data_IF_022678981680
#
_entry.id   IF_022678981680
#
_cell.length_a   1.000
_cell.length_b   1.000
_cell.length_c   1.000
_cell.angle_alpha   90.00
_cell.angle_beta   90.00
_cell.angle_gamma   90.00
#
_symmetry.space_group_name_H-M   'P 1'
#
loop_
_entity.id
_entity.type
_entity.pdbx_description
1 polymer ?
#
# COMPACT_ATOMS: atom_id res chain seq x y z
N UNK A 1 -25.15 8.44 3.65
CA UNK A 1 -24.00 7.43 3.56
C UNK A 1 -24.08 6.57 4.25
N UNK A 2 -24.57 5.90 5.22
CA UNK A 2 -24.34 4.53 6.11
C UNK A 2 -24.99 3.41 5.30
N UNK A 3 -26.01 3.82 4.55
CA UNK A 3 -26.81 2.44 4.14
C UNK A 3 -25.84 1.95 3.06
N UNK A 4 -24.87 2.47 2.17
CA UNK A 4 -24.32 2.05 1.15
C UNK A 4 -23.06 1.28 1.52
N UNK A 5 -22.25 1.66 2.89
CA UNK A 5 -21.38 1.01 3.78
C UNK A 5 -22.13 -0.14 4.54
N UNK A 6 -22.84 -0.54 4.60
CA UNK A 6 -23.64 -1.80 5.57
C UNK A 6 -23.53 -2.63 4.13
N UNK A 7 -23.58 -2.22 2.72
CA UNK A 7 -23.82 -3.45 1.81
C UNK A 7 -22.76 -3.42 1.27
N UNK A 8 -21.34 -3.05 1.62
CA UNK A 8 -20.26 -3.07 0.83
C UNK A 8 -20.04 -2.53 -0.61
N UNK A 9 -21.21 -1.85 -0.59
CA UNK A 9 -20.74 -1.11 -2.18
C UNK A 9 -19.98 0.06 -2.05
N UNK A 10 -18.96 0.73 -2.99
CA UNK A 10 -18.82 1.82 -3.20
C UNK A 10 -19.05 3.47 -3.79
N UNK A 11 -18.97 4.68 -2.80
CA UNK A 11 -19.93 5.58 -2.76
C UNK A 11 -20.22 5.99 -4.57
N UNK A 12 -21.59 6.40 -4.96
CA UNK A 12 -21.65 6.51 -6.11
C UNK A 12 -21.28 7.83 -6.82
N UNK A 13 -20.53 8.70 -6.11
CA UNK A 13 -19.59 9.86 -6.03
C UNK A 13 -18.58 9.37 -6.74
N UNK A 14 -18.48 8.09 -6.59
CA UNK A 14 -16.63 7.59 -6.99
C UNK A 14 -16.97 7.00 -8.23
N UNK A 15 -16.34 7.30 -9.48
CA UNK A 15 -16.78 7.29 -10.45
C UNK A 15 -15.71 6.52 -11.38
N UNK A 16 -14.49 6.94 -10.62
CA UNK A 16 -13.44 6.10 -11.14
C UNK A 16 -12.98 4.96 -10.32
N UNK A 17 -12.49 3.70 -10.34
CA UNK A 17 -12.13 2.51 -9.60
C UNK A 17 -10.86 2.68 -10.05
N UNK A 18 -9.55 3.29 -9.42
CA UNK A 18 -7.92 3.46 -10.27
C UNK A 18 -7.34 3.96 -9.41
N UNK A 19 -6.30 3.48 -9.18
CA UNK A 19 -4.80 4.35 -8.53
C UNK A 19 -4.76 5.46 -9.15
N UNK A 20 -4.35 6.70 -7.72
CA UNK A 20 -4.30 7.67 -7.69
C UNK A 20 -3.97 8.84 -9.12
N UNK A 21 -4.15 9.87 -9.44
CA UNK A 21 -3.23 10.40 -10.58
C UNK A 21 -1.68 10.76 -10.69
N UNK A 22 -1.57 11.05 -9.32
CA UNK A 22 0.09 11.49 -8.84
C UNK A 22 0.99 9.83 -9.12
N UNK A 23 0.36 8.60 -9.27
CA UNK A 23 1.28 7.94 -9.14
C UNK A 23 1.58 6.92 -10.94
N UNK A 24 0.98 8.29 -11.66
CA UNK A 24 1.35 8.16 -13.03
C UNK A 24 2.52 8.70 -13.27
N UNK A 25 3.34 8.78 -13.87
CA UNK A 25 4.34 9.19 -14.84
C UNK A 25 3.97 9.92 -15.63
N UNK A 26 3.93 11.51 -15.58
CA UNK A 26 3.19 12.50 -16.40
C UNK A 26 4.65 12.12 -17.95
N UNK A 27 5.58 11.47 -18.00
CA UNK A 27 6.56 11.99 -19.25
C UNK A 27 6.14 10.07 -19.72
N UNK A 28 6.15 9.55 -19.45
CA UNK A 28 6.29 8.01 -19.97
C UNK A 28 5.10 7.62 -19.63
N UNK A 29 3.84 7.97 -18.80
CA UNK A 29 2.80 7.72 -18.66
C UNK A 29 2.14 6.09 -17.66
N UNK A 30 3.56 6.01 -17.89
CA UNK A 30 3.87 4.29 -16.88
C UNK A 30 3.58 4.86 -15.43
N UNK A 31 3.01 3.41 -14.66
CA UNK A 31 2.77 3.64 -13.22
C UNK A 31 3.29 3.17 -12.66
N UNK A 32 3.53 4.00 -11.32
CA UNK A 32 4.31 3.92 -9.88
C UNK A 32 3.29 1.88 -9.62
N UNK A 33 4.55 0.81 -9.62
CA UNK A 33 4.24 -0.33 -8.63
C UNK A 33 4.18 0.11 -7.42
N UNK A 34 3.44 0.16 -6.82
CA UNK A 34 3.03 0.32 -5.25
C UNK A 34 2.04 -0.69 -4.71
N UNK A 35 2.76 -1.08 -3.32
CA UNK A 35 1.36 -2.26 -2.65
C UNK A 35 1.26 -0.80 -1.38
N UNK A 36 -0.03 -0.61 -1.32
CA UNK A 36 -0.31 -0.04 0.04
C UNK A 36 -1.51 -1.07 0.57
N UNK A 37 -0.85 -0.93 2.04
CA UNK A 37 -1.41 -2.24 2.96
C UNK A 37 -2.02 -1.34 4.05
N UNK A 38 -3.23 -1.40 4.58
CA UNK A 38 -3.85 -0.60 5.91
C UNK A 38 -2.93 -0.99 7.27
N UNK A 39 -2.63 -0.06 8.74
CA UNK A 39 -2.19 -0.31 9.46
C UNK A 39 -2.47 -1.34 10.45
N UNK A 40 -3.47 -2.21 9.74
CA UNK A 40 -3.84 -3.19 10.78
C UNK A 40 -4.07 -4.73 9.99
N UNK A 41 -3.40 -4.38 9.09
CA UNK A 41 -3.17 -5.57 8.01
C UNK A 41 -1.53 -6.52 8.06
N UNK A 42 -0.63 -5.96 8.19
CA UNK A 42 0.37 -5.91 8.40
C UNK A 42 0.68 -6.02 10.00
N UNK A 43 2.20 -6.88 10.49
CA UNK A 43 2.63 -6.17 11.61
C UNK A 43 4.47 -6.66 11.46
N UNK A 44 4.98 -6.07 11.91
CA UNK A 44 6.33 -5.79 11.71
C UNK A 44 6.58 -6.53 13.59
N UNK A 45 7.41 -7.61 13.68
CA UNK A 45 7.80 -8.11 14.98
C UNK A 45 9.60 -7.51 14.39
N UNK A 46 10.44 -7.42 15.37
CA UNK A 46 11.62 -6.83 15.01
C UNK A 46 11.88 -6.95 13.57
N UNK A 47 12.52 -8.02 13.60
CA UNK A 47 13.43 -8.21 11.89
C UNK A 47 12.37 -8.90 10.77
N UNK A 48 11.43 -8.79 11.18
CA UNK A 48 10.29 -9.71 10.09
C UNK A 48 8.93 -8.62 9.79
N UNK A 49 8.84 -8.74 8.54
CA UNK A 49 7.44 -7.93 8.31
C UNK A 49 6.36 -8.78 7.85
N UNK A 50 5.66 -9.20 9.01
CA UNK A 50 3.92 -9.80 8.48
C UNK A 50 2.90 -9.30 7.65
N UNK A 51 2.81 -10.19 6.06
CA UNK A 51 1.36 -9.79 5.48
C UNK A 51 0.22 -10.30 5.46
N UNK A 52 -0.43 -9.39 4.39
CA UNK A 52 -2.04 -10.16 4.85
C UNK A 52 -2.47 -11.38 4.36
N UNK A 53 -1.08 -11.94 3.82
CA UNK A 53 -1.01 -12.77 3.01
C UNK A 53 0.04 -14.44 3.32
N UNK A 54 -0.23 -14.50 4.47
CA UNK A 54 0.85 -15.02 5.19
C UNK A 54 2.24 -15.26 4.69
N UNK A 55 2.51 -14.07 4.46
CA UNK A 55 4.16 -13.91 3.55
C UNK A 55 4.45 -12.76 4.92
N UNK A 56 5.65 -13.46 5.28
CA UNK A 56 7.11 -13.23 5.72
C UNK A 56 8.10 -12.56 5.43
N UNK A 57 8.62 -11.53 5.31
CA UNK A 57 9.94 -11.21 5.12
C UNK A 57 10.90 -10.85 5.89
N UNK A 58 11.92 -11.12 5.88
CA UNK A 58 13.01 -10.35 6.66
C UNK A 58 13.18 -8.78 6.56
N UNK A 59 12.81 -8.08 7.23
CA UNK A 59 13.29 -6.96 7.49
C UNK A 59 14.35 -6.55 7.53
N UNK A 60 15.32 -5.70 6.69
CA UNK A 60 16.69 -5.21 7.09
C UNK A 60 16.76 -3.50 7.22
N UNK A 61 15.62 -2.99 7.89
CA UNK A 61 15.85 -2.13 7.45
C UNK A 61 15.61 -1.06 9.12
N UNK A 62 15.95 0.22 9.70
CA UNK A 62 15.79 0.98 10.80
C UNK A 62 14.76 1.63 11.06
N UNK A 63 13.68 1.34 12.16
CA UNK A 63 12.37 1.78 12.02
C UNK A 63 13.22 3.21 12.48
N UNK A 64 12.63 4.30 11.98
CA UNK A 64 12.51 5.80 12.10
C UNK A 64 11.81 6.42 13.55
N UNK A 65 10.62 6.03 13.30
CA UNK A 65 9.37 5.57 14.22
C UNK A 65 9.05 4.92 14.89
N UNK A 66 8.79 5.43 16.54
CA UNK A 66 8.89 4.15 17.45
C UNK A 66 6.86 4.42 17.71
N UNK A 67 6.38 3.70 17.99
CA UNK A 67 4.72 3.90 18.45
C UNK A 67 3.76 3.15 17.91
N UNK A 68 2.55 3.85 17.25
CA UNK A 68 1.78 3.03 16.70
C UNK A 68 1.79 2.91 15.43
N UNK A 69 1.90 1.28 14.59
CA UNK A 69 1.88 1.33 13.23
C UNK A 69 1.26 2.37 12.66
N UNK A 70 1.63 2.66 11.18
CA UNK A 70 1.17 3.78 10.06
C UNK A 70 0.97 2.43 9.13
N UNK A 71 0.77 3.24 8.37
CA UNK A 71 0.40 2.33 6.52
C UNK A 71 1.81 2.07 6.33
N UNK A 72 1.73 1.08 5.78
CA UNK A 72 3.01 0.76 4.71
C UNK A 72 2.38 0.87 3.76
N UNK A 73 3.79 1.13 3.05
CA UNK A 73 4.03 1.09 1.76
C UNK A 73 5.25 0.55 1.03
N UNK A 74 4.86 -0.36 0.14
CA UNK A 74 5.83 -0.93 -0.60
C UNK A 74 5.83 -0.64 -2.14
N UNK A 75 7.34 0.19 -2.03
CA UNK A 75 7.40 0.72 -3.82
C UNK A 75 8.48 -0.31 -4.29
N UNK A 76 7.65 -0.66 -6.17
CA UNK A 76 8.68 -1.42 -6.48
C UNK A 76 9.92 -0.53 -7.27
N UNK A 77 11.47 -0.49 -6.96
CA UNK A 77 12.05 0.20 -7.85
C UNK A 77 11.97 -0.84 -9.16
N UNK A 78 12.12 0.19 -10.66
CA UNK A 78 12.16 -0.41 -11.72
C UNK A 78 13.73 -0.59 -11.77
N UNK A 79 14.26 -2.07 -11.67
CA UNK A 79 15.36 -2.53 -11.82
C UNK A 79 15.97 -1.85 -13.16
N UNK A 80 16.85 -0.69 -13.61
CA UNK A 80 17.37 -0.79 -14.89
C UNK A 80 18.50 -1.58 -15.37
N UNK A 81 17.43 -2.18 -15.70
CA UNK A 81 18.21 -3.45 -16.97
C UNK A 81 19.35 -2.65 -17.42
N UNK A 82 20.61 -2.99 -17.17
CA UNK A 82 21.88 -2.12 -17.49
C UNK A 82 22.75 -3.32 -18.19
#
# INVERSE_FOLDING_TARGET
MLKRKKQGKLSKNIKKIGVPDYWKDRKTGERDVRIIIRNNCYKLRGDILELPFKLAIKWRGRNKWHGKQGRLEIAYDKLSHR
#
